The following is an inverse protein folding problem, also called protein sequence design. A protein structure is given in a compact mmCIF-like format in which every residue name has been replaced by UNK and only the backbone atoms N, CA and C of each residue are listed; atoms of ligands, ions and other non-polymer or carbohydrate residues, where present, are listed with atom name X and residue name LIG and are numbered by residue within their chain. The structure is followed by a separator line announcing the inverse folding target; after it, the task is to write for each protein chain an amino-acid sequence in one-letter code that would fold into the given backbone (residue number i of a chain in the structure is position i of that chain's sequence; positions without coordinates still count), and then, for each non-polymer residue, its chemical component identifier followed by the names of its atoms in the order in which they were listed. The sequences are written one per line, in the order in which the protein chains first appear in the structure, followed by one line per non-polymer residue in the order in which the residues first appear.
data_IF_087742164632
#
_entry.id   IF_087742164632
#
_cell.length_a   1.000
_cell.length_b   1.000
_cell.length_c   1.000
_cell.angle_alpha   90.00
_cell.angle_beta   90.00
_cell.angle_gamma   90.00
#
_symmetry.space_group_name_H-M   'P 1'
#
loop_
_entity.id
_entity.type
_entity.pdbx_description
1 polymer ?
#
# COMPACT_ATOMS: atom_id res chain seq x y z
N UNK A 1 17.78 -19.45 -30.68
CA UNK A 1 16.98 -19.00 -29.68
C UNK A 1 17.53 -17.60 -29.95
N UNK A 2 16.03 -16.65 -30.14
CA UNK A 2 16.64 -15.20 -30.20
C UNK A 2 16.25 -15.20 -28.57
N UNK A 3 17.71 -14.44 -27.77
CA UNK A 3 18.20 -14.09 -26.36
C UNK A 3 16.89 -13.06 -26.52
N UNK A 4 15.96 -12.35 -25.66
CA UNK A 4 15.34 -11.35 -25.59
C UNK A 4 15.69 -10.24 -24.81
N UNK A 5 16.03 -9.49 -25.75
CA UNK A 5 16.89 -8.08 -25.23
C UNK A 5 15.94 -7.23 -24.36
N UNK A 6 16.21 -8.30 -23.18
CA UNK A 6 15.69 -7.17 -21.50
C UNK A 6 16.34 -5.92 -21.57
N UNK A 7 16.04 -4.83 -22.32
CA UNK A 7 16.42 -3.89 -22.02
C UNK A 7 15.95 -2.80 -21.68
N UNK A 8 14.77 -2.80 -20.90
CA UNK A 8 13.45 -2.14 -20.68
C UNK A 8 14.87 -0.70 -19.99
N UNK A 9 14.24 0.53 -20.59
CA UNK A 9 15.13 1.84 -19.98
C UNK A 9 13.68 2.13 -18.65
N UNK A 10 14.16 2.81 -18.29
CA UNK A 10 13.77 3.26 -16.86
C UNK A 10 13.90 4.93 -16.76
N UNK A 11 12.86 5.79 -16.59
CA UNK A 11 13.51 7.08 -17.17
C UNK A 11 12.04 7.99 -15.77
N UNK A 12 12.65 8.72 -14.61
CA UNK A 12 11.73 9.28 -13.71
C UNK A 12 12.04 10.83 -13.10
N UNK A 13 11.68 11.37 -13.20
CA UNK A 13 11.85 13.03 -12.71
C UNK A 13 11.75 12.81 -11.08
N UNK A 14 13.14 12.99 -9.92
CA UNK A 14 13.21 12.83 -8.86
C UNK A 14 13.80 14.15 -8.47
N UNK A 15 13.57 14.38 -7.03
CA UNK A 15 13.87 15.54 -6.90
C UNK A 15 15.69 15.56 -6.47
N UNK A 16 16.33 16.53 -6.90
CA UNK A 16 18.10 16.18 -6.51
C UNK A 16 18.34 16.13 -4.96
N UNK A 17 17.72 16.06 -3.57
CA UNK A 17 17.81 16.12 -2.40
C UNK A 17 17.83 14.86 -1.86
N UNK A 18 16.46 14.34 -2.56
CA UNK A 18 15.73 12.99 -2.03
C UNK A 18 16.85 12.00 -2.91
N UNK A 19 17.06 11.83 -4.29
CA UNK A 19 17.77 11.18 -5.05
C UNK A 19 19.71 11.17 -4.11
N UNK A 20 19.89 12.28 -3.72
CA UNK A 20 20.95 12.36 -2.80
C UNK A 20 20.99 11.56 -1.61
N UNK A 21 19.90 11.64 -1.05
CA UNK A 21 19.93 10.93 0.63
C UNK A 21 19.63 9.51 0.27
N UNK A 22 18.36 9.45 -1.03
CA UNK A 22 18.33 8.05 -0.96
C UNK A 22 19.40 7.30 -1.91
N UNK A 23 20.39 7.28 -2.98
CA UNK A 23 21.33 7.18 -2.98
C UNK A 23 22.38 6.77 -1.44
N UNK A 24 22.78 7.80 -0.75
CA UNK A 24 23.34 7.26 0.46
C UNK A 24 23.07 6.22 0.81
N UNK A 25 21.67 6.25 1.22
CA UNK A 25 21.38 4.96 2.38
C UNK A 25 21.63 3.82 1.68
N UNK A 26 21.20 3.66 0.40
CA UNK A 26 21.31 3.10 -0.54
C UNK A 26 22.86 1.65 -0.82
N UNK A 27 23.58 2.84 -0.77
CA UNK A 27 25.16 2.27 -1.12
C UNK A 27 25.48 1.78 0.01
N UNK A 28 25.38 2.40 1.70
CA UNK A 28 25.32 1.71 3.02
C UNK A 28 24.89 0.52 3.38
N UNK A 29 23.81 0.09 2.21
CA UNK A 29 23.20 -1.04 2.44
C UNK A 29 23.51 -2.08 1.63
N UNK A 30 24.32 -1.94 0.73
CA UNK A 30 24.78 -2.56 -0.64
C UNK A 30 24.40 -2.68 -1.54
N UNK A 31 23.29 -2.37 -2.08
CA UNK A 31 22.46 -1.60 -2.88
C UNK A 31 22.71 -0.57 -4.11
N UNK A 32 22.28 -0.65 -5.28
CA UNK A 32 21.81 -0.44 -5.89
C UNK A 32 20.65 0.71 -6.66
N UNK A 33 20.24 1.72 -7.19
CA UNK A 33 19.05 2.44 -7.32
C UNK A 33 18.23 1.22 -8.42
N UNK A 34 18.89 0.99 -9.19
CA UNK A 34 17.95 -0.01 -10.52
C UNK A 34 17.70 -1.25 -9.80
N UNK A 35 18.19 -2.13 -8.69
CA UNK A 35 18.45 -3.60 -7.78
C UNK A 35 17.43 -2.98 -7.28
N UNK A 36 17.15 -1.80 -6.55
CA UNK A 36 15.92 -1.76 -5.77
C UNK A 36 14.98 -1.42 -6.39
N UNK A 37 15.00 -1.13 -8.07
CA UNK A 37 13.60 -1.14 -8.27
C UNK A 37 13.00 -1.83 -9.17
N UNK A 38 13.96 -2.95 -9.27
CA UNK A 38 13.98 -4.14 -9.86
C UNK A 38 12.81 -5.02 -8.76
N UNK A 39 13.15 -5.14 -7.43
CA UNK A 39 12.94 -5.81 -6.29
C UNK A 39 11.29 -4.82 -5.91
N UNK A 40 11.43 -3.69 -6.40
CA UNK A 40 10.20 -3.21 -5.85
C UNK A 40 9.03 -3.72 -6.95
N UNK A 41 9.31 -3.73 -8.39
CA UNK A 41 8.28 -4.17 -9.37
C UNK A 41 8.17 -6.06 -9.45
N UNK A 42 9.32 -6.38 -8.75
CA UNK A 42 8.77 -7.82 -8.08
C UNK A 42 7.82 -7.91 -7.02
N UNK A 43 8.12 -7.07 -6.30
CA UNK A 43 7.09 -7.46 -5.06
C UNK A 43 5.64 -6.80 -5.41
N UNK A 44 5.63 -5.37 -6.33
CA UNK A 44 4.41 -5.48 -6.87
C UNK A 44 3.78 -6.82 -8.09
N UNK A 45 4.59 -7.17 -8.52
CA UNK A 45 3.50 -8.27 -9.27
C UNK A 45 3.42 -9.37 -8.54
N UNK A 46 4.50 -9.73 -7.05
CA UNK A 46 4.41 -10.69 -6.14
C UNK A 46 2.78 -10.48 -5.91
N UNK A 47 2.26 -9.06 -5.02
CA UNK A 47 1.82 -9.35 -3.95
C UNK A 47 0.44 -8.56 -4.81
N UNK A 48 -0.08 -8.52 -5.94
CA UNK A 48 -0.62 -7.36 -6.51
C UNK A 48 -0.66 -6.06 -5.98
N UNK A 49 0.18 -5.14 -4.77
CA UNK A 49 -0.37 -4.32 -4.09
C UNK A 49 0.55 -3.63 -3.95
N UNK A 50 1.16 -2.45 -3.45
CA UNK A 50 1.84 -1.23 -3.37
C UNK A 50 2.76 -1.63 -2.14
N UNK A 51 4.22 -1.69 -2.22
CA UNK A 51 4.90 -2.20 -1.16
C UNK A 51 5.02 -1.01 -0.35
N UNK A 52 4.26 -0.46 0.46
CA UNK A 52 4.32 0.27 1.27
C UNK A 52 4.52 -0.45 2.75
N UNK A 53 5.28 0.11 3.57
CA UNK A 53 4.67 -0.22 5.01
C UNK A 53 3.82 0.31 5.52
N UNK A 54 2.39 -0.47 5.71
CA UNK A 54 1.90 0.29 6.63
C UNK A 54 1.55 0.99 7.68
N UNK A 55 2.45 2.36 7.56
CA UNK A 55 2.29 2.89 8.43
C UNK A 55 1.38 4.25 8.80
N UNK A 56 1.00 3.88 10.12
CA UNK A 56 0.05 3.95 11.11
C UNK A 56 -0.60 5.65 10.60
N UNK A 57 -1.94 5.65 10.58
CA UNK A 57 -2.74 7.00 10.58
C UNK A 57 -2.67 7.01 9.10
N UNK A 58 -3.44 6.21 8.16
CA UNK A 58 -4.64 6.85 6.83
C UNK A 58 -6.02 7.36 7.80
N UNK A 59 -6.64 7.94 7.79
CA UNK A 59 -8.28 8.13 8.08
C UNK A 59 -8.80 7.21 8.37
N UNK A 60 -8.45 6.14 7.24
CA UNK A 60 -9.35 4.80 7.09
C UNK A 60 -8.71 3.74 8.45
N UNK A 61 -7.72 3.95 8.09
CA UNK A 61 -6.74 3.17 9.92
C UNK A 61 -7.29 3.56 10.77
N UNK A 62 -7.41 4.67 10.96
CA UNK A 62 -8.22 5.63 12.70
C UNK A 62 -9.67 4.85 12.35
N UNK A 63 -10.49 5.22 11.97
CA UNK A 63 -11.64 4.64 11.30
C UNK A 63 -12.28 2.75 11.80
N UNK A 64 -11.08 1.92 11.05
CA UNK A 64 -10.86 0.68 11.45
C UNK A 64 -10.59 0.81 12.61
N UNK A 65 -9.60 1.02 13.85
CA UNK A 65 -9.09 1.40 14.87
C UNK A 65 -10.79 1.42 16.03
N UNK A 66 -11.62 2.44 15.13
CA UNK A 66 -12.17 2.67 16.18
C UNK A 66 -13.77 1.93 16.03
N UNK A 67 -13.87 1.33 15.43
CA UNK A 67 -15.10 0.71 14.78
C UNK A 67 -14.57 -0.95 15.33
N UNK A 68 -13.13 -1.53 15.67
CA UNK A 68 -13.10 -2.89 16.63
C UNK A 68 -13.29 -2.10 17.58
N UNK A 69 -13.02 -1.24 18.39
CA UNK A 69 -13.52 -0.59 19.64
C UNK A 69 -14.65 -0.70 19.60
N UNK A 70 -15.67 0.13 18.95
CA UNK A 70 -17.11 0.03 19.23
C UNK A 70 -17.67 -1.64 19.30
N UNK A 71 -17.19 -2.30 18.24
CA UNK A 71 -17.49 -4.09 18.57
C UNK A 71 -17.17 -4.62 19.92
N UNK A 72 -16.26 -4.27 20.75
CA UNK A 72 -15.21 -4.86 22.03
C UNK A 72 -16.27 -3.75 23.19
N UNK A 73 -17.05 -2.95 22.71
CA UNK A 73 -17.43 -2.35 23.81
C UNK A 73 -19.26 -3.01 23.40
N UNK A 74 -19.69 -3.40 22.73
CA UNK A 74 -20.52 -4.21 22.38
C UNK A 74 -21.36 -2.76 21.80
N UNK A 75 -20.69 -1.97 20.89
CA UNK A 75 -21.50 -0.91 20.40
C UNK A 75 -21.40 -1.25 18.86
N UNK A 76 -22.34 -2.37 18.48
CA UNK A 76 -22.54 -2.96 16.76
C UNK A 76 -24.33 -2.86 16.82
N UNK A 77 -24.89 -3.21 15.62
CA UNK A 77 -25.90 -3.47 15.38
C UNK A 77 -25.88 -4.75 14.64
N UNK A 78 -27.06 -5.44 14.77
CA UNK A 78 -26.78 -6.54 14.72
C UNK A 78 -29.13 -6.43 13.75
N UNK A 79 -28.55 -7.04 12.79
CA UNK A 79 -29.95 -6.87 11.64
C UNK A 79 -30.46 -8.84 11.68
N UNK A 80 -31.91 -8.75 11.39
CA UNK A 80 -32.17 -10.29 10.83
C UNK A 80 -31.65 -10.95 10.21
N UNK A 81 -31.55 -9.83 8.85
CA UNK A 81 -31.77 -10.31 7.57
C UNK A 81 -31.35 -9.53 6.86
N UNK A 82 -29.89 -10.02 5.49
CA UNK A 82 -29.25 -9.43 4.85
C UNK A 82 -29.84 -7.90 3.64
N UNK A 83 -31.51 -8.15 3.70
CA UNK A 83 -32.29 -6.94 3.75
C UNK A 83 -32.17 -5.74 4.21
N UNK A 84 -32.39 -6.01 5.64
CA UNK A 84 -32.21 -5.02 6.41
C UNK A 84 -31.16 -4.44 6.53
N UNK A 85 -30.04 -4.92 6.92
CA UNK A 85 -28.67 -4.34 6.30
C UNK A 85 -28.15 -3.94 5.21
N UNK A 86 -29.25 -3.96 4.36
CA UNK A 86 -28.48 -3.13 3.11
C UNK A 86 -29.43 -1.97 2.97
N UNK A 87 -30.51 -2.24 3.74
CA UNK A 87 -31.79 -0.61 3.69
C UNK A 87 -30.96 -0.10 4.68
N UNK A 88 -30.52 -0.37 5.54
CA UNK A 88 -29.90 0.53 6.89
C UNK A 88 -28.61 1.15 5.91
N UNK A 89 -28.02 0.49 5.52
CA UNK A 89 -26.05 1.09 4.73
C UNK A 89 -26.69 2.19 3.44
N UNK A 90 -28.23 2.01 3.00
CA UNK A 90 -28.10 2.56 1.93
C UNK A 90 -29.19 4.21 2.05
N UNK A 91 -29.91 3.92 3.47
CA UNK A 91 -30.92 4.71 3.79
C UNK A 91 -29.89 6.21 4.10
N UNK A 92 -29.72 6.83 3.28
CA UNK A 92 -29.01 8.59 3.55
C UNK A 92 -29.86 9.48 4.56
N UNK A 93 -28.71 9.84 5.51
CA UNK A 93 -28.92 10.53 6.36
C UNK A 93 -28.19 11.78 5.70
#
# INVERSE_FOLDING_TARGET
MPTKQNNGRFNARIDPELKKKGNQVLSELGYTPSMILSVLYKTLVRNQAIPREMTMLDPLDIATQQAHQEIARGEYQTFDNVQDLLKDLHDED
#
